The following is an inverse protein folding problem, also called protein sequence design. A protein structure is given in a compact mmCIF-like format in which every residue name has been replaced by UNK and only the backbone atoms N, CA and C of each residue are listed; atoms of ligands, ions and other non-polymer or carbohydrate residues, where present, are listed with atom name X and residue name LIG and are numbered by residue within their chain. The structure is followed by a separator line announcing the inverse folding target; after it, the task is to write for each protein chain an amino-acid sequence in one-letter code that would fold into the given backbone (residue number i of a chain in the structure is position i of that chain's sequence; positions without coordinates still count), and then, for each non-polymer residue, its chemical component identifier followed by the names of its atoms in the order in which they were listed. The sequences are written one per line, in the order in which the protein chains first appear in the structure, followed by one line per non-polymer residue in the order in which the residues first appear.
data_IF_392031328725
#
_entry.id   IF_392031328725
#
_cell.length_a   1.000
_cell.length_b   1.000
_cell.length_c   1.000
_cell.angle_alpha   90.00
_cell.angle_beta   90.00
_cell.angle_gamma   90.00
#
_symmetry.space_group_name_H-M   'P 1'
#
loop_
_entity.id
_entity.type
_entity.pdbx_description
1 polymer ?
#
# COMPACT_ATOMS: atom_id res chain seq x y z
N UNK A 1 21.99 -10.65 1.85
CA UNK A 1 20.69 -10.51 1.71
C UNK A 1 19.75 -10.02 1.80
N UNK A 2 18.96 -9.40 0.33
CA UNK A 2 18.15 -8.18 0.73
C UNK A 2 17.30 -8.53 1.77
N UNK A 3 16.97 -7.99 2.94
CA UNK A 3 15.43 -8.64 3.62
C UNK A 3 14.11 -8.21 2.77
N UNK A 4 13.08 -8.53 2.59
CA UNK A 4 11.97 -8.43 2.16
C UNK A 4 10.68 -7.90 3.14
N UNK A 5 10.30 -6.99 3.26
CA UNK A 5 9.16 -6.57 4.05
C UNK A 5 7.49 -6.50 3.68
N UNK A 6 6.74 -6.42 4.31
CA UNK A 6 5.69 -6.42 4.03
C UNK A 6 4.94 -5.01 4.00
N UNK A 7 4.92 -4.05 3.17
CA UNK A 7 5.14 -2.86 3.36
C UNK A 7 2.89 -2.63 3.05
N UNK A 8 2.12 -2.15 3.55
CA UNK A 8 0.84 -1.39 3.29
C UNK A 8 1.18 0.05 3.07
N UNK A 9 0.46 0.15 1.33
CA UNK A 9 0.47 1.67 1.14
C UNK A 9 -0.93 1.62 1.54
N UNK A 10 -1.36 3.51 1.68
CA UNK A 10 -2.51 3.78 2.19
C UNK A 10 -2.64 5.07 0.89
N UNK A 11 -3.87 4.71 0.03
CA UNK A 11 -4.05 5.69 -1.08
C UNK A 11 -3.29 5.06 -2.32
N UNK A 12 -3.98 4.63 -3.04
CA UNK A 12 -4.12 4.35 -4.71
C UNK A 12 -3.96 5.60 -5.51
N UNK A 13 -3.83 6.91 -5.13
CA UNK A 13 -3.53 8.02 -6.15
C UNK A 13 -2.24 7.76 -7.01
N UNK A 14 -1.88 8.86 -7.24
CA UNK A 14 -0.60 8.98 -8.26
C UNK A 14 0.64 8.80 -7.35
N UNK A 15 0.44 8.99 -6.06
CA UNK A 15 1.70 8.65 -5.39
C UNK A 15 1.88 7.30 -4.36
N UNK A 16 0.68 6.76 -4.05
CA UNK A 16 0.52 5.20 -4.23
C UNK A 16 0.75 4.92 -4.99
N UNK A 17 0.48 4.88 -6.22
CA UNK A 17 1.00 4.17 -7.86
C UNK A 17 2.51 4.08 -8.11
N UNK A 18 3.11 5.63 -7.91
CA UNK A 18 4.82 5.56 -7.66
C UNK A 18 5.33 4.67 -6.74
N UNK A 19 4.52 4.46 -5.70
CA UNK A 19 5.38 3.78 -4.38
C UNK A 19 5.16 2.02 -5.17
N UNK A 20 3.87 1.49 -5.59
CA UNK A 20 3.83 0.26 -5.64
C UNK A 20 4.86 -0.25 -6.82
N UNK A 21 5.19 0.96 -7.87
CA UNK A 21 5.59 0.49 -9.01
C UNK A 21 7.54 0.50 -8.44
N UNK A 22 7.57 1.31 -7.76
CA UNK A 22 8.88 1.28 -7.06
C UNK A 22 9.79 0.02 -6.13
N UNK A 23 8.04 -0.45 -5.48
CA UNK A 23 8.65 -1.39 -4.04
C UNK A 23 8.11 -2.63 -4.65
N UNK A 24 7.36 -2.87 -5.45
CA UNK A 24 6.94 -4.45 -6.20
C UNK A 24 7.87 -5.68 -6.24
N UNK A 25 9.40 -4.97 -6.92
CA UNK A 25 10.45 -5.87 -7.29
C UNK A 25 11.01 -6.44 -5.91
N UNK A 26 10.91 -5.52 -4.78
CA UNK A 26 11.75 -5.54 -3.96
C UNK A 26 10.71 -6.34 -2.07
N UNK A 27 9.95 -5.83 -2.37
CA UNK A 27 8.90 -5.89 -1.21
C UNK A 27 7.44 -7.34 -1.34
N UNK A 28 6.63 -7.24 -0.34
CA UNK A 28 5.15 -7.89 -0.72
C UNK A 28 4.62 -6.41 -0.33
N UNK A 29 3.41 -6.03 -0.98
CA UNK A 29 2.57 -5.11 -1.00
C UNK A 29 1.46 -5.68 -0.55
N UNK A 30 0.80 -4.96 -0.18
CA UNK A 30 -0.33 -4.47 0.36
C UNK A 30 -1.10 -3.05 -0.03
N UNK A 31 -2.36 -2.94 -0.48
CA UNK A 31 -2.46 -1.63 -1.13
C UNK A 31 -4.05 -1.35 -0.40
N UNK A 32 -4.32 -0.64 0.24
CA UNK A 32 -5.86 -0.03 0.77
C UNK A 32 -5.84 1.15 0.02
N UNK A 33 -7.10 1.10 -0.44
CA UNK A 33 -8.16 2.93 -0.97
C UNK A 33 -9.39 2.81 -0.59
N UNK A 34 -9.07 4.08 -0.01
CA UNK A 34 -11.10 4.72 0.22
C UNK A 34 -11.68 4.75 -1.08
N UNK A 35 -11.16 4.51 -2.39
CA UNK A 35 -12.50 4.81 -3.30
C UNK A 35 -11.78 3.37 -3.98
N UNK A 36 -12.13 2.28 -3.95
CA UNK A 36 -11.32 1.40 -4.71
C UNK A 36 -11.94 1.43 -6.13
N UNK A 37 -10.75 0.69 -7.24
CA UNK A 37 -11.29 0.71 -8.41
C UNK A 37 -11.38 -1.01 -8.78
N UNK A 38 -12.45 -0.95 -9.53
CA UNK A 38 -12.94 -2.51 -9.88
C UNK A 38 -11.62 -3.42 -10.15
N UNK A 39 -10.81 -2.95 -10.81
CA UNK A 39 -9.59 -3.70 -11.76
C UNK A 39 -8.14 -3.90 -10.86
N UNK A 40 -8.33 -3.21 -9.42
CA UNK A 40 -7.13 -3.62 -8.24
C UNK A 40 -7.69 -4.06 -6.99
N UNK A 41 -6.76 -5.30 -6.76
CA UNK A 41 -7.11 -5.48 -5.77
C UNK A 41 -6.47 -5.08 -4.19
N UNK A 42 -7.78 -4.75 -3.33
CA UNK A 42 -7.76 -3.74 -2.43
C UNK A 42 -7.69 -4.63 -1.12
N UNK A 43 -6.96 -4.55 0.30
CA UNK A 43 -7.27 -5.00 1.45
C UNK A 43 -7.88 -4.07 2.05
N UNK A 44 -8.31 -4.60 3.01
CA UNK A 44 -9.12 -3.98 3.97
C UNK A 44 -7.98 -3.64 5.34
N UNK A 45 -8.56 -2.43 6.15
CA UNK A 45 -7.24 -1.88 6.91
C UNK A 45 -7.66 -3.44 8.18
N UNK A 46 -8.38 -4.08 8.57
CA UNK A 46 -8.89 -5.13 9.23
C UNK A 46 -7.85 -6.27 9.38
N UNK A 47 -7.62 -6.04 8.06
CA UNK A 47 -6.38 -7.06 7.26
C UNK A 47 -4.97 -7.18 7.31
N UNK A 48 -5.07 -5.90 6.93
CA UNK A 48 -3.66 -5.13 6.15
C UNK A 48 -2.54 -4.68 7.45
N UNK A 49 -3.35 -4.21 8.16
CA UNK A 49 -2.62 -3.69 9.75
C UNK A 49 -1.70 -4.47 10.50
N UNK A 50 -1.99 -5.78 11.05
CA UNK A 50 -1.53 -6.58 11.59
C UNK A 50 -0.70 -7.16 10.70
N UNK A 51 -0.22 -7.22 9.77
CA UNK A 51 0.68 -7.98 8.59
C UNK A 51 1.14 -6.94 7.72
N UNK A 52 1.61 -5.60 8.48
CA UNK A 52 1.60 -4.71 8.24
C UNK A 52 4.11 -4.57 8.67
N UNK A 53 4.93 -4.53 8.44
CA UNK A 53 6.31 -4.16 8.74
C UNK A 53 6.38 -2.68 8.70
N UNK A 54 5.82 -1.79 7.78
CA UNK A 54 5.85 -0.74 7.30
C UNK A 54 4.50 0.01 6.72
N UNK A 55 4.03 0.77 6.81
CA UNK A 55 2.85 1.19 6.42
C UNK A 55 3.40 2.75 6.08
N UNK A 56 2.89 3.17 4.36
CA UNK A 56 2.99 4.11 3.78
C UNK A 56 1.78 5.15 3.34
N UNK A 57 1.87 6.41 4.09
CA UNK A 57 0.94 7.26 4.16
C UNK A 57 1.21 7.76 2.60
N UNK A 58 0.21 7.36 1.19
CA UNK A 58 -0.23 8.61 0.70
C UNK A 58 -1.17 8.31 0.21
N UNK A 59 -2.68 9.22 1.34
CA UNK A 59 -3.20 10.08 1.72
C UNK A 59 -2.81 11.58 1.40
N UNK A 60 -4.04 12.08 1.22
CA UNK A 60 -3.68 14.18 1.12
C UNK A 60 -4.24 13.81 2.41
N UNK A 61 -3.73 15.22 2.99
CA UNK A 61 -3.81 15.71 4.56
C UNK A 61 -5.24 16.59 4.34
N UNK A 62 -6.40 15.98 4.58
CA UNK A 62 -7.53 16.84 4.51
C UNK A 62 -7.65 16.53 6.79
N UNK A 63 -8.02 17.63 6.90
CA UNK A 63 -9.04 17.59 8.63
C UNK A 63 -10.01 16.36 8.65
#
# INVERSE_FOLDING_TARGET
MTTSFNVLILGHGEMGQAMEFLLKDHHSLAIWEKFPHIDHSYTSLDEGIPRADIVLFCLPVNP
#
